data_IF_908953587448
#
_entry.id   IF_908953587448
#
_cell.length_a   1.000
_cell.length_b   1.000
_cell.length_c   1.000
_cell.angle_alpha   90.00
_cell.angle_beta   90.00
_cell.angle_gamma   90.00
#
_symmetry.space_group_name_H-M   'P 1'
#
loop_
_entity.id
_entity.type
_entity.pdbx_description
1 polymer ?
#
# COMPACT_ATOMS: atom_id res chain seq x y z
N UNK A 1 -0.82 -9.36 5.37
CA UNK A 1 0.82 -8.58 6.05
C UNK A 1 1.93 -8.43 5.51
N UNK A 2 2.46 -7.05 5.61
CA UNK A 2 3.83 -6.53 4.72
C UNK A 2 4.81 -6.81 5.77
N UNK A 3 5.96 -6.89 5.24
CA UNK A 3 7.31 -7.50 6.30
C UNK A 3 8.65 -6.86 5.49
N UNK A 4 9.34 -6.75 6.32
CA UNK A 4 10.94 -5.90 5.80
C UNK A 4 11.07 -4.20 5.68
N UNK A 5 9.94 -4.30 6.30
CA UNK A 5 10.43 -2.26 7.02
C UNK A 5 10.92 -1.91 7.80
N UNK A 6 11.95 -1.56 8.07
CA UNK A 6 13.03 -0.94 8.29
C UNK A 6 12.92 -0.47 10.37
N UNK A 7 11.61 -0.11 10.31
CA UNK A 7 10.51 0.32 11.74
C UNK A 7 9.68 -0.71 12.04
N UNK A 8 10.31 -1.38 13.11
CA UNK A 8 9.25 -2.82 13.60
C UNK A 8 7.95 -2.11 13.95
N UNK A 9 7.83 -0.94 14.56
CA UNK A 9 6.61 -0.57 15.21
C UNK A 9 5.76 0.10 13.62
N UNK A 10 6.25 0.74 12.70
CA UNK A 10 5.53 1.21 11.82
C UNK A 10 5.06 -0.25 10.83
N UNK A 11 6.04 -1.29 10.57
CA UNK A 11 5.38 -2.08 10.21
C UNK A 11 4.25 -3.05 10.90
N UNK A 12 4.44 -2.99 11.94
CA UNK A 12 3.12 -3.47 13.61
C UNK A 12 1.98 -2.47 13.08
N UNK A 13 2.16 -1.29 13.02
CA UNK A 13 0.88 -0.07 13.06
C UNK A 13 0.39 -0.85 11.65
N UNK A 14 1.27 -0.52 10.71
CA UNK A 14 0.43 -0.79 9.13
C UNK A 14 -0.25 -2.42 9.13
N UNK A 15 0.17 -3.65 9.27
CA UNK A 15 -0.23 -4.69 9.42
C UNK A 15 -1.45 -4.56 10.67
N UNK A 16 -1.50 -4.01 11.55
CA UNK A 16 -2.78 -3.87 12.64
C UNK A 16 -3.83 -3.50 11.81
N UNK A 17 -3.48 -2.17 11.13
CA UNK A 17 -4.74 -1.46 10.59
C UNK A 17 -5.43 -2.47 9.18
N UNK A 18 -4.01 -3.10 8.48
CA UNK A 18 -4.60 -3.90 7.22
C UNK A 18 -5.90 -5.05 8.05
N UNK A 19 -5.44 -5.52 8.96
CA UNK A 19 -6.04 -6.48 9.85
C UNK A 19 -6.76 -6.22 10.17
N UNK A 20 -7.29 -5.10 10.49
CA UNK A 20 -8.78 -4.49 11.20
C UNK A 20 -9.60 -4.20 9.79
N UNK A 21 -8.91 -3.63 9.01
CA UNK A 21 -9.34 -3.47 7.36
C UNK A 21 -10.35 -5.06 6.65
N UNK A 22 -9.72 -5.78 6.46
CA UNK A 22 -9.69 -7.22 6.17
C UNK A 22 -10.89 -7.91 7.29
N UNK A 23 -10.76 -7.65 8.56
CA UNK A 23 -11.95 -8.37 9.36
C UNK A 23 -13.08 -7.65 9.77
N UNK A 24 -12.77 -6.14 9.47
CA UNK A 24 -14.31 -5.27 9.65
C UNK A 24 -15.09 -4.44 8.86
N UNK A 25 -14.54 -5.18 7.40
CA UNK A 25 -15.13 -5.69 6.17
C UNK A 25 -16.48 -5.58 6.41
N UNK A 26 -17.15 -5.17 5.25
CA UNK A 26 -18.71 -6.00 5.42
C UNK A 26 -19.53 -6.84 5.87
N UNK A 27 -19.26 -6.77 7.42
CA UNK A 27 -20.39 -8.33 7.56
C UNK A 27 -20.97 -8.75 6.77
N UNK A 28 -21.19 -10.02 6.08
CA UNK A 28 -22.28 -10.51 5.16
C UNK A 28 -22.90 -11.01 6.67
N UNK A 29 -24.51 -10.53 5.97
CA UNK A 29 -25.25 -11.41 6.97
C UNK A 29 -25.58 -12.30 6.36
N UNK A 30 -25.89 -13.31 7.44
CA UNK A 30 -26.05 -14.90 7.03
C UNK A 30 -26.85 -15.19 5.73
N UNK A 31 -27.60 -13.90 5.07
CA UNK A 31 -28.69 -14.03 4.04
C UNK A 31 -27.69 -14.23 2.70
N UNK A 32 -27.18 -13.82 2.50
CA UNK A 32 -25.86 -12.99 1.68
C UNK A 32 -25.30 -14.46 1.17
N UNK A 33 -25.17 -15.55 0.11
CA UNK A 33 -24.68 -16.82 0.14
C UNK A 33 -23.82 -16.50 -0.91
N UNK A 34 -22.84 -15.80 -1.71
CA UNK A 34 -21.83 -15.48 -2.29
C UNK A 34 -20.76 -14.23 -2.06
N UNK A 35 -19.98 -14.36 -1.34
CA UNK A 35 -18.93 -12.75 -1.92
C UNK A 35 -17.57 -13.20 -2.38
N UNK A 36 -17.80 -12.78 -4.31
CA UNK A 36 -17.00 -12.80 -5.29
C UNK A 36 -16.11 -11.29 -4.76
N UNK A 37 -14.80 -11.44 -4.90
CA UNK A 37 -14.16 -10.36 -4.72
C UNK A 37 -12.37 -10.38 -4.76
N UNK A 38 -12.22 -9.40 -4.99
CA UNK A 38 -10.65 -9.18 -4.77
C UNK A 38 -10.13 -8.70 -3.99
N UNK A 39 -8.59 -8.85 -3.31
CA UNK A 39 -7.60 -7.66 -2.80
C UNK A 39 -6.65 -7.65 -3.58
N UNK A 40 -5.80 -6.52 -3.50
CA UNK A 40 -4.28 -6.37 -4.08
C UNK A 40 -3.64 -5.40 -2.74
N UNK A 41 -2.28 -5.11 -3.51
CA UNK A 41 -1.40 -4.20 -2.84
C UNK A 41 -0.38 -3.66 -3.80
N UNK A 42 -0.39 -1.91 -3.90
CA UNK A 42 0.97 -1.68 -4.84
C UNK A 42 1.61 -0.45 -4.04
N UNK A 43 2.82 -0.16 -4.35
CA UNK A 43 3.36 0.66 -4.01
C UNK A 43 3.34 1.96 -4.58
N UNK A 44 3.28 2.87 -4.39
CA UNK A 44 2.90 4.23 -5.73
C UNK A 44 3.86 5.12 -4.41
N UNK A 45 5.09 5.53 -4.89
CA UNK A 45 6.12 6.75 -4.30
C UNK A 45 6.49 5.55 -3.00
N UNK A 46 6.35 6.27 -1.90
CA UNK A 46 6.49 5.91 -0.80
C UNK A 46 5.21 5.19 0.04
N UNK A 47 4.06 5.43 -0.60
CA UNK A 47 3.14 5.05 -0.52
C UNK A 47 2.34 3.21 -0.38
N UNK A 48 2.12 2.75 -0.01
CA UNK A 48 1.64 1.17 0.61
C UNK A 48 0.13 1.76 0.24
N UNK A 49 -0.43 0.99 -0.87
CA UNK A 49 -1.70 1.67 -1.57
C UNK A 49 -1.88 -0.28 -1.58
N UNK A 50 -3.61 -0.31 -0.36
CA UNK A 50 -4.26 -1.51 -0.33
C UNK A 50 -5.54 -1.46 -0.35
N UNK A 51 -6.12 -2.76 -1.51
CA UNK A 51 -7.63 -2.43 -1.59
C UNK A 51 -7.89 -3.79 -1.60
N UNK A 52 -9.07 -4.01 -1.65
CA UNK A 52 -10.90 -5.19 -1.22
C UNK A 52 -11.51 -4.39 -2.30
N UNK A 53 -11.58 -5.28 -2.94
CA UNK A 53 -13.53 -5.39 -3.56
C UNK A 53 -14.10 -6.43 -3.23
N UNK A 54 -15.30 -6.35 -2.75
CA UNK A 54 -16.59 -7.22 -3.22
C UNK A 54 -17.86 -7.35 -3.21
N UNK A 55 -18.69 -8.21 -3.62
CA UNK A 55 -19.97 -8.01 -4.52
C UNK A 55 -20.51 -9.42 -3.21
N UNK A 56 -21.84 -8.48 -2.56
CA UNK A 56 -22.42 -9.66 -1.62
C UNK A 56 -24.02 -9.63 -2.01
N UNK A 57 -24.14 -10.49 -2.25
CA UNK A 57 -25.79 -10.62 -2.60
C UNK A 57 -26.30 -11.13 -3.91
N UNK A 58 -27.53 -11.61 -4.43
CA UNK A 58 -28.14 -12.38 -5.90
C UNK A 58 -29.11 -11.62 -6.10
N UNK A 59 -28.69 -11.11 -7.44
CA UNK A 59 -29.09 -10.04 -8.89
C UNK A 59 -29.18 -8.81 -8.20
N UNK A 60 -30.96 -8.39 -8.12
CA UNK A 60 -31.03 -7.21 -7.71
C UNK A 60 -30.79 -6.21 -6.56
N UNK A 61 -30.30 -7.44 -5.56
CA UNK A 61 -30.15 -6.76 -4.37
C UNK A 61 -28.49 -6.73 -3.94
N UNK A 62 -27.84 -7.26 -4.96
CA UNK A 62 -26.27 -7.18 -5.06
C UNK A 62 -25.62 -5.97 -4.59
N UNK A 63 -24.92 -6.27 -3.35
CA UNK A 63 -23.93 -4.82 -3.29
C UNK A 63 -23.27 -5.11 -3.20
N UNK A 64 -22.13 -3.93 -4.04
CA UNK A 64 -20.97 -3.70 -4.30
C UNK A 64 -19.70 -2.51 -3.25
N UNK A 65 -19.09 -3.57 -2.89
CA UNK A 65 -18.34 -2.64 -1.68
C UNK A 65 -16.55 -2.60 -2.34
N UNK A 66 -16.37 -1.71 -2.22
CA UNK A 66 -14.90 -1.06 -3.00
C UNK A 66 -14.34 -0.37 -1.60
N UNK A 67 -12.72 -0.60 -1.52
CA UNK A 67 -12.22 0.15 -0.08
C UNK A 67 -10.94 0.18 -0.31
N UNK A 68 -10.46 1.42 0.10
CA UNK A 68 -8.74 1.35 0.04
C UNK A 68 -7.89 1.84 0.96
N UNK A 69 -6.92 1.64 1.67
CA UNK A 69 -5.95 2.10 2.49
C UNK A 69 -4.93 2.71 1.87
N UNK A 70 -3.95 3.92 2.34
CA UNK A 70 -3.09 4.52 1.96
C UNK A 70 -2.03 5.04 2.90
N UNK A 71 -0.96 3.98 3.21
CA UNK A 71 0.16 3.99 4.65
C UNK A 71 1.11 4.82 4.11
N UNK A 72 1.78 6.25 4.50
CA UNK A 72 3.39 6.25 4.23
C UNK A 72 4.11 4.81 4.68
N UNK A 73 5.18 4.43 3.76
CA UNK A 73 5.90 3.74 4.20
C UNK A 73 7.03 3.92 5.26
N UNK A 74 7.21 4.91 5.29
CA UNK A 74 8.25 5.66 6.11
C UNK A 74 7.94 6.09 7.17
N UNK A 75 6.96 6.44 7.77
CA UNK A 75 6.14 6.89 8.58
C UNK A 75 5.37 6.14 9.49
N UNK A 76 4.66 5.09 8.48
CA UNK A 76 3.31 4.43 9.01
C UNK A 76 2.08 4.97 9.12
N UNK A 77 1.77 6.43 9.01
CA UNK A 77 0.96 7.51 8.35
C UNK A 77 0.01 6.81 7.68
N UNK A 78 -1.34 7.16 8.48
CA UNK A 78 -2.49 6.52 7.44
C UNK A 78 -2.94 8.05 6.60
N UNK A 79 -2.70 7.49 5.38
CA UNK A 79 -3.72 8.86 4.62
C UNK A 79 -5.31 8.87 4.30
N UNK A 80 -5.96 9.61 4.15
CA UNK A 80 -7.20 9.71 3.54
C UNK A 80 -6.93 10.24 2.06
N UNK A 81 -8.36 9.94 1.67
CA UNK A 81 -8.13 10.50 -0.16
C UNK A 81 -8.46 12.07 0.10
N UNK A 82 -8.79 12.41 1.38
CA UNK A 82 -9.34 14.23 1.42
C UNK A 82 -7.83 15.12 1.71
N UNK A 83 -7.01 13.81 2.20
CA UNK A 83 -6.00 14.70 2.36
C UNK A 83 -4.78 15.41 1.50
N UNK A 84 -5.12 14.78 0.08
CA UNK A 84 -4.75 14.65 -0.96
C UNK A 84 -5.12 15.95 -1.93
N UNK A 85 -6.14 16.41 -1.84
CA UNK A 85 -6.94 17.57 -2.23
C UNK A 85 -7.26 18.54 -1.08
N UNK A 86 -7.52 19.89 -2.01
CA UNK A 86 -7.88 21.34 -1.32
C UNK A 86 -9.30 21.52 -1.02
N UNK A 87 -9.63 21.89 -0.61
CA UNK A 87 -11.28 21.85 0.17
C UNK A 87 -12.28 22.10 -1.32
N UNK A 88 -13.13 20.96 -1.00
CA UNK A 88 -14.20 21.28 -1.77
C UNK A 88 -13.97 20.53 -3.16
N UNK A 89 -13.27 19.82 -3.01
CA UNK A 89 -12.79 18.62 -4.24
C UNK A 89 -13.48 18.15 -4.59
N UNK A 90 -14.79 17.58 -4.42
CA UNK A 90 -15.92 16.36 -4.36
C UNK A 90 -16.73 17.01 -5.82
N UNK A 91 -17.49 18.68 -5.70
CA UNK A 91 -17.80 18.94 -7.03
C UNK A 91 -17.17 18.72 -7.89
N UNK A 92 -15.84 19.27 -8.07
CA UNK A 92 -14.98 19.44 -9.81
C UNK A 92 -15.37 17.79 -9.65
N UNK A 93 -14.69 16.92 -8.92
CA UNK A 93 -14.36 15.51 -9.22
C UNK A 93 -15.73 14.76 -10.37
N UNK A 94 -16.75 15.59 -9.38
CA UNK A 94 -18.45 14.72 -10.05
C UNK A 94 -18.33 15.85 -11.64
N UNK A 95 -18.06 16.89 -11.57
CA UNK A 95 -17.71 17.50 -13.29
C UNK A 95 -16.85 17.14 -13.73
N UNK A 96 -15.70 15.83 -13.43
CA UNK A 96 -15.06 15.67 -14.52
C UNK A 96 -15.16 14.01 -15.10
N UNK A 97 -15.70 13.41 -14.32
CA UNK A 97 -16.54 11.91 -14.35
C UNK A 97 -17.34 12.31 -15.51
N UNK A 98 -17.83 10.83 -16.30
CA UNK A 98 -18.75 10.57 -16.96
C UNK A 98 -20.13 11.04 -16.67
N UNK A 99 -20.63 11.99 -17.34
CA UNK A 99 -21.86 12.38 -16.79
C UNK A 99 -23.22 11.83 -16.59
N UNK A 100 -23.14 10.44 -17.62
CA UNK A 100 -24.54 9.78 -17.70
C UNK A 100 -24.83 8.51 -16.05
N UNK A 101 -23.92 8.63 -15.06
CA UNK A 101 -24.76 7.90 -14.33
C UNK A 101 -24.71 8.93 -12.97
N UNK A 102 -25.64 8.93 -12.04
CA UNK A 102 -25.82 9.30 -10.89
C UNK A 102 -24.76 8.65 -10.26
N UNK A 103 -23.68 8.81 -9.95
CA UNK A 103 -22.29 8.47 -9.19
C UNK A 103 -22.24 8.70 -8.04
N UNK A 104 -22.72 6.89 -7.64
CA UNK A 104 -22.43 7.09 -6.27
C UNK A 104 -21.47 6.64 -5.75
N UNK A 105 -20.80 7.71 -5.45
CA UNK A 105 -19.33 8.05 -4.99
C UNK A 105 -19.15 7.11 -3.49
N UNK A 106 -19.81 5.47 -3.79
CA UNK A 106 -19.77 4.87 -2.75
C UNK A 106 -18.72 4.40 -1.85
N UNK A 107 -17.32 4.43 -3.00
CA UNK A 107 -16.23 3.65 -2.63
C UNK A 107 -15.15 4.35 -2.36
N UNK A 108 -14.22 3.85 -1.85
CA UNK A 108 -12.62 4.61 -1.67
C UNK A 108 -12.16 4.49 -2.70
N UNK A 109 -11.31 5.50 -3.29
CA UNK A 109 -10.85 5.99 -4.70
C UNK A 109 -9.39 4.98 -4.44
N UNK A 110 -8.67 4.40 -5.43
CA UNK A 110 -7.59 3.91 -5.33
C UNK A 110 -6.70 4.82 -5.99
N UNK A 111 -5.53 5.95 -5.22
CA UNK A 111 -4.60 6.21 -5.29
C UNK A 111 -3.18 5.53 -6.04
N UNK A 112 -2.47 6.08 -7.10
CA UNK A 112 -1.76 6.24 -8.27
C UNK A 112 -1.16 6.95 -8.24
N UNK A 113 0.80 6.44 -9.04
CA UNK A 113 1.45 8.10 -9.13
C UNK A 113 1.11 8.67 -10.19
N UNK A 114 -0.01 8.26 -11.03
CA UNK A 114 -0.64 8.58 -12.33
C UNK A 114 -1.91 9.60 -12.00
N UNK A 115 -2.40 9.46 -10.70
CA UNK A 115 -3.69 10.25 -10.36
C UNK A 115 -4.86 9.11 -9.39
N UNK A 116 -5.79 9.12 -9.25
CA UNK A 116 -6.52 9.01 -8.50
C UNK A 116 -8.15 7.82 -9.17
N UNK A 117 -8.25 6.74 -8.49
CA UNK A 117 -9.00 5.96 -10.09
C UNK A 117 -9.99 5.98 -9.05
N UNK A 118 -11.85 6.45 -9.53
CA UNK A 118 -12.35 6.19 -8.67
C UNK A 118 -13.70 5.37 -9.40
N UNK A 119 -14.08 4.63 -8.52
CA UNK A 119 -15.21 3.73 -8.62
C UNK A 119 -16.48 3.73 -8.51
N UNK A 120 -17.39 3.32 -9.52
CA UNK A 120 -18.67 3.69 -9.62
C UNK A 120 -19.81 2.04 -10.07
N UNK A 121 -20.85 1.97 -9.47
CA UNK A 121 -21.69 1.08 -9.41
C UNK A 121 -22.42 1.47 -10.40
N UNK A 122 -22.57 0.81 -11.55
CA UNK A 122 -23.52 0.87 -12.83
C UNK A 122 -24.72 -0.62 -12.92
N UNK A 123 -25.52 -0.34 -12.47
CA UNK A 123 -26.87 -1.16 -12.87
C UNK A 123 -27.40 -1.22 -14.34
N UNK A 124 -27.10 -2.62 -15.17
CA UNK A 124 -27.86 -3.01 -16.09
C UNK A 124 -29.33 -3.57 -16.31
N UNK A 125 -30.10 -2.85 -16.16
CA UNK A 125 -31.82 -2.74 -15.96
C UNK A 125 -32.10 -4.47 -16.77
N UNK A 126 -31.68 -4.61 -18.01
CA UNK A 126 -32.09 -5.98 -18.81
C UNK A 126 -31.36 -7.07 -18.28
N UNK A 127 -30.41 -7.12 -18.15
CA UNK A 127 -30.20 -8.18 -17.35
C UNK A 127 -29.68 -8.73 -15.70
N UNK A 128 -30.21 -7.51 -15.42
CA UNK A 128 -30.77 -7.10 -13.74
C UNK A 128 -28.79 -7.38 -12.99
N UNK A 129 -27.35 -6.81 -13.33
CA UNK A 129 -26.41 -7.44 -13.41
C UNK A 129 -26.20 -5.10 -12.70
N UNK A 130 -25.10 -5.53 -11.20
CA UNK A 130 -24.72 -4.90 -11.17
C UNK A 130 -23.57 -4.94 -11.21
N UNK A 131 -22.67 -4.37 -11.78
CA UNK A 131 -20.74 -4.00 -12.31
C UNK A 131 -20.13 -3.25 -12.05
N UNK A 132 -19.32 -3.14 -11.51
CA UNK A 132 -18.31 -1.98 -11.16
C UNK A 132 -17.68 -1.30 -12.32
N UNK A 133 -17.67 -0.12 -12.70
CA UNK A 133 -16.67 0.63 -13.50
C UNK A 133 -15.51 1.53 -12.84
N UNK A 134 -14.35 1.46 -13.28
CA UNK A 134 -13.51 2.41 -12.84
C UNK A 134 -13.40 3.66 -13.68
N UNK A 135 -12.83 4.93 -13.25
CA UNK A 135 -12.08 6.04 -14.31
C UNK A 135 -11.04 6.45 -13.82
N UNK A 136 -9.60 6.47 -14.21
CA UNK A 136 -8.68 6.94 -13.57
C UNK A 136 -8.79 8.79 -14.21
N UNK A 137 -8.61 9.69 -13.06
CA UNK A 137 -8.77 11.35 -13.37
C UNK A 137 -7.15 11.32 -12.91
N UNK A 138 -6.34 11.74 -13.94
CA UNK A 138 -4.93 12.28 -13.94
C UNK A 138 -4.64 12.87 -12.86
N UNK A 139 -3.36 13.30 -12.42
CA UNK A 139 -3.14 14.37 -11.80
C UNK A 139 -2.92 15.91 -12.06
N UNK A 140 -3.00 15.75 -13.83
CA UNK A 140 -2.92 16.35 -14.61
C UNK A 140 -4.51 17.47 -14.69
N UNK A 141 -5.08 16.12 -15.12
CA UNK A 141 -6.57 16.66 -14.65
C UNK A 141 -7.43 17.15 -13.55
N UNK A 142 -6.73 16.73 -12.32
CA UNK A 142 -6.65 17.21 -10.95
C UNK A 142 -6.36 18.55 -10.67
N UNK A 143 -5.13 19.02 -11.47
CA UNK A 143 -4.12 20.16 -11.17
C UNK A 143 -4.87 21.07 -10.19
N UNK A 144 -6.16 21.74 -10.67
CA UNK A 144 -7.14 22.57 -10.11
C UNK A 144 -7.17 22.44 -8.86
N UNK A 145 -7.52 21.31 -7.97
CA UNK A 145 -7.90 21.06 -6.93
C UNK A 145 -6.77 20.01 -5.79
N UNK A 146 -5.98 19.76 -6.79
CA UNK A 146 -4.47 18.28 -5.72
C UNK A 146 -4.26 19.73 -4.99
N UNK A 147 -3.51 19.39 -3.66
CA UNK A 147 -2.66 19.67 -2.90
C UNK A 147 -1.19 19.14 -2.81
N UNK A 148 -0.72 20.51 -3.84
CA UNK A 148 0.52 19.63 -4.03
C UNK A 148 1.77 20.23 -3.07
N UNK A 149 1.16 20.75 -1.84
CA UNK A 149 1.81 20.79 -0.50
C UNK A 149 1.95 19.76 0.17
N UNK A 150 0.93 18.93 0.58
CA UNK A 150 0.06 17.98 1.20
C UNK A 150 1.15 16.94 1.43
N UNK A 151 1.45 15.94 2.46
CA UNK A 151 2.38 14.77 3.12
C UNK A 151 2.11 14.05 1.74
N UNK A 152 0.67 13.69 1.73
CA UNK A 152 0.56 12.64 1.05
C UNK A 152 0.80 12.90 -0.82
N UNK A 153 0.64 13.70 -1.50
CA UNK A 153 1.20 14.07 -2.30
C UNK A 153 2.60 14.40 -2.62
N UNK A 154 3.25 14.28 -1.84
CA UNK A 154 4.65 14.40 -1.28
C UNK A 154 4.76 13.29 -1.75
N UNK A 155 4.64 12.02 -0.86
CA UNK A 155 4.73 10.71 -0.76
C UNK A 155 4.41 9.88 -1.88
N UNK A 156 3.39 10.03 -2.46
CA UNK A 156 3.22 9.79 -3.77
C UNK A 156 4.33 10.00 -5.16
N UNK A 157 5.15 11.21 -5.08
CA UNK A 157 5.87 11.28 -5.76
C UNK A 157 7.57 11.10 -5.56
N UNK A 158 7.65 10.60 -4.29
CA UNK A 158 8.67 10.36 -3.18
C UNK A 158 9.20 8.86 -3.73
N UNK A 159 10.49 8.43 -4.47
CA UNK A 159 9.84 7.17 -4.63
C UNK A 159 10.61 6.20 -3.39
N UNK A 160 10.25 5.00 -2.88
CA UNK A 160 10.25 4.14 -2.45
C UNK A 160 11.84 3.33 -2.03
N UNK A 161 12.51 3.93 -1.30
CA UNK A 161 14.37 2.61 -1.22
C UNK A 161 13.63 1.78 -0.66
N UNK A 162 13.45 0.40 -0.82
CA UNK A 162 13.52 -0.91 0.56
C UNK A 162 14.96 -0.59 0.77
N UNK A 163 15.11 -0.25 2.32
CA UNK A 163 16.74 -0.51 3.18
C UNK A 163 17.04 -1.61 2.55
N UNK A 164 18.31 -1.63 2.70
CA UNK A 164 19.18 -3.03 2.76
C UNK A 164 19.10 -4.23 3.99
N UNK A 165 18.18 -5.16 3.48
CA UNK A 165 17.76 -6.62 4.54
C UNK A 165 19.49 -6.96 5.15
N UNK A 166 20.41 -6.74 4.19
CA UNK A 166 21.93 -7.34 4.73
C UNK A 166 22.51 -6.18 5.14
N UNK A 167 23.87 -6.51 6.23
CA UNK A 167 24.69 -5.64 5.92
C UNK A 167 25.59 -5.69 4.36
N UNK A 168 25.41 -4.42 4.35
CA UNK A 168 26.95 -3.95 2.87
C UNK A 168 28.44 -5.26 2.61
N UNK A 169 28.11 -5.93 1.46
CA UNK A 169 28.93 -6.24 1.08
C UNK A 169 28.84 -7.94 1.83
N UNK A 170 27.88 -8.29 2.75
CA UNK A 170 27.50 -9.28 3.29
C UNK A 170 25.66 -10.21 3.16
N UNK A 171 25.56 -11.00 2.30
CA UNK A 171 24.28 -11.51 1.83
C UNK A 171 23.92 -12.41 2.81
N UNK A 172 24.71 -12.58 3.92
CA UNK A 172 24.26 -13.93 4.96
C UNK A 172 24.21 -12.85 6.87
N UNK A 173 24.60 -11.70 6.71
CA UNK A 173 24.12 -11.14 7.53
C UNK A 173 23.01 -9.42 7.65
N UNK A 174 22.14 -10.09 8.55
CA UNK A 174 21.22 -9.09 8.26
C UNK A 174 21.03 -8.00 8.59
N UNK A 175 20.63 -6.93 8.91
CA UNK A 175 21.61 -5.79 9.29
C UNK A 175 20.33 -5.76 10.68
N UNK A 176 19.28 -6.17 11.42
CA UNK A 176 18.97 -6.67 12.54
C UNK A 176 19.27 -7.72 13.63
N UNK A 177 20.70 -8.45 12.66
CA UNK A 177 21.83 -9.00 13.47
C UNK A 177 22.02 -8.38 14.84
N UNK A 178 22.26 -9.12 15.81
CA UNK A 178 23.05 -8.30 16.99
C UNK A 178 24.21 -7.88 16.86
N UNK A 179 25.20 -8.66 15.91
CA UNK A 179 26.31 -8.21 15.33
C UNK A 179 26.34 -7.28 14.27
N UNK A 180 25.69 -6.94 13.77
CA UNK A 180 25.71 -6.02 12.54
C UNK A 180 26.41 -4.93 12.40
N UNK A 181 26.68 -4.24 13.35
CA UNK A 181 27.33 -2.85 13.34
C UNK A 181 28.95 -3.25 13.56
N UNK A 182 28.91 -4.26 14.73
CA UNK A 182 30.22 -4.64 14.82
C UNK A 182 31.16 -5.05 13.42
N UNK A 183 30.22 -5.85 12.58
CA UNK A 183 30.77 -7.21 11.93
C UNK A 183 31.11 -5.52 10.35
N UNK A 184 30.29 -4.55 10.34
CA UNK A 184 30.45 -3.41 9.36
C UNK A 184 31.52 -3.00 9.99
N UNK A 185 31.63 -2.41 11.24
CA UNK A 185 33.13 -2.14 11.49
C UNK A 185 34.04 -2.47 11.21
N UNK A 186 34.62 -3.99 11.37
CA UNK A 186 35.53 -5.14 11.38
C UNK A 186 35.68 -4.89 9.93
N UNK A 187 34.73 -5.20 9.16
CA UNK A 187 34.74 -5.54 7.64
C UNK A 187 35.34 -3.87 6.75
N UNK A 188 34.69 -2.80 7.42
CA UNK A 188 35.15 -1.19 6.74
C UNK A 188 36.69 -1.03 7.38
N UNK A 189 37.19 -1.43 8.47
CA UNK A 189 38.73 -1.50 8.72
C UNK A 189 39.62 -2.49 8.18
N UNK A 190 39.05 -3.53 7.40
CA UNK A 190 40.04 -4.34 6.71
C UNK A 190 40.24 -5.12 7.61
N UNK A 191 39.82 -5.58 9.07
CA UNK A 191 40.02 -6.64 10.22
C UNK A 191 39.43 -7.67 10.01
N UNK A 192 38.44 -7.88 8.95
CA UNK A 192 37.33 -9.33 8.85
C UNK A 192 37.39 -8.59 7.63
N UNK A 193 37.25 -9.65 6.50
CA UNK A 193 36.41 -9.25 5.92
C UNK A 193 35.87 -10.67 4.23
N UNK A 194 35.05 -11.50 5.56
CA UNK A 194 34.77 -12.35 5.49
C UNK A 194 35.10 -13.34 3.75
N UNK A 195 34.22 -14.08 3.17
CA UNK A 195 34.27 -14.73 2.03
C UNK A 195 33.16 -14.96 0.78
N UNK A 196 33.45 -14.63 0.02
CA UNK A 196 32.64 -14.64 -1.08
C UNK A 196 31.45 -14.17 -0.90
N UNK A 197 31.32 -12.83 -0.40
CA UNK A 197 29.98 -11.90 0.04
C UNK A 197 29.50 -12.86 1.51
N UNK A 198 29.74 -13.30 1.79
CA UNK A 198 29.55 -13.84 3.15
C UNK A 198 30.35 -13.95 4.59
N UNK A 199 30.38 -13.66 5.35
CA UNK A 199 30.66 -13.18 6.81
C UNK A 199 30.63 -14.35 7.80
N UNK A 200 29.41 -15.15 7.81
CA UNK A 200 29.07 -16.42 8.66
C UNK A 200 29.14 -16.41 9.95
N UNK A 201 28.14 -15.13 10.62
CA UNK A 201 28.22 -14.48 11.84
C UNK A 201 27.96 -15.44 13.21
N UNK A 202 27.37 -16.77 12.76
CA UNK A 202 27.14 -17.89 13.62
C UNK A 202 28.32 -19.24 13.26
N UNK A 203 28.89 -19.12 12.84
CA UNK A 203 29.98 -20.15 12.78
C UNK A 203 31.16 -20.36 13.59
N UNK A 204 31.77 -21.12 14.30
CA UNK A 204 32.92 -20.95 14.87
C UNK A 204 33.95 -21.18 13.87
N UNK A 205 35.03 -19.82 14.49
CA UNK A 205 35.96 -19.53 13.98
C UNK A 205 37.06 -20.33 14.39
N UNK A 206 37.86 -20.59 13.19
CA UNK A 206 38.61 -21.63 12.95
C UNK A 206 39.83 -21.61 13.77
N UNK A 207 41.07 -22.08 14.18
CA UNK A 207 41.96 -21.87 14.51
C UNK A 207 43.18 -20.80 13.16
N UNK A 208 42.74 -21.15 11.94
CA UNK A 208 43.69 -20.98 10.73
C UNK A 208 42.76 -19.37 10.12
N UNK A 209 41.86 -19.27 10.89
CA UNK A 209 41.14 -18.11 10.45
C UNK A 209 41.36 -16.45 11.81
N UNK A 210 42.08 -17.11 12.51
CA UNK A 210 42.97 -16.25 13.76
C UNK A 210 43.97 -15.58 13.32
N UNK A 211 44.70 -15.83 12.85
CA UNK A 211 46.22 -16.07 12.71
C UNK A 211 46.04 -15.28 11.35
#
# INVERSE_FOLDING_TARGET
>A
EISGLPDADVQKSINAAIRAFFLEGPSVSAEYEALEGGYGASIEGSVLVVWANCVSGKGAGAAVWNNSLAFDLNTGEQYQISDLFLSSYMNTVKTLLPSEHEIYLYSYPRVSTEGVTWYYNEYESETRRAYTESYLLTFEQLADIIDTESAFYHALRTQYTRPATTVAGFSDVSVNHWAASFIQAVAASGLMQGSDGTFRPDAPVTRAEFT
#
